data_IF_347967396480
#
_entry.id   IF_347967396480
#
_cell.length_a   1.000
_cell.length_b   1.000
_cell.length_c   1.000
_cell.angle_alpha   90.00
_cell.angle_beta   90.00
_cell.angle_gamma   90.00
#
_symmetry.space_group_name_H-M   'P 1'
#
loop_
_entity.id
_entity.type
_entity.pdbx_description
1 polymer ?
#
# COMPACT_ATOMS: atom_id res chain seq x y z
N UNK A 1 -11.68 -36.65 0.35
CA UNK A 1 -11.40 -34.77 0.79
C UNK A 1 -11.71 -34.49 2.13
N UNK A 2 -11.06 -34.16 2.67
CA UNK A 2 -11.48 -33.90 4.11
C UNK A 2 -12.77 -33.15 4.34
N UNK A 3 -13.58 -33.47 5.41
CA UNK A 3 -15.16 -32.31 5.25
C UNK A 3 -14.57 -31.12 6.04
N UNK A 4 -14.13 -29.93 5.04
CA UNK A 4 -13.78 -28.84 5.42
C UNK A 4 -15.00 -28.41 6.24
N UNK A 5 -16.12 -28.46 6.25
CA UNK A 5 -17.42 -27.78 7.30
C UNK A 5 -17.41 -28.86 8.16
N UNK A 6 -16.68 -29.78 8.66
CA UNK A 6 -16.91 -30.16 10.07
C UNK A 6 -16.51 -29.49 11.18
N UNK A 7 -17.50 -29.66 12.14
CA UNK A 7 -17.24 -28.31 13.47
C UNK A 7 -15.92 -29.00 13.62
N UNK A 8 -15.19 -30.02 13.78
CA UNK A 8 -13.50 -30.03 14.45
C UNK A 8 -12.82 -29.28 13.26
N UNK A 9 -13.16 -28.93 12.65
CA UNK A 9 -11.83 -28.67 11.23
C UNK A 9 -12.21 -26.85 11.45
N UNK A 10 -13.48 -26.17 11.40
CA UNK A 10 -13.16 -24.92 11.45
C UNK A 10 -13.10 -24.43 13.00
N UNK A 11 -12.98 -25.13 13.66
CA UNK A 11 -12.57 -24.94 15.06
C UNK A 11 -10.84 -25.13 14.97
N UNK A 12 -10.57 -25.73 14.36
CA UNK A 12 -9.41 -25.81 14.12
C UNK A 12 -8.69 -24.68 13.36
N UNK A 13 -9.34 -24.43 12.68
CA UNK A 13 -8.69 -22.96 11.62
C UNK A 13 -9.01 -21.89 12.30
N UNK A 14 -10.16 -21.34 13.00
CA UNK A 14 -10.28 -20.29 14.02
C UNK A 14 -9.56 -20.21 14.69
N UNK A 15 -8.63 -21.31 15.69
CA UNK A 15 -7.57 -20.96 16.59
C UNK A 15 -6.33 -21.14 15.68
N UNK A 16 -5.85 -21.45 14.37
CA UNK A 16 -4.82 -20.90 13.49
C UNK A 16 -5.36 -19.58 13.34
N UNK A 17 -6.58 -18.88 12.72
CA UNK A 17 -6.37 -17.58 12.36
C UNK A 17 -6.34 -16.61 13.66
N UNK A 18 -7.04 -16.81 14.82
CA UNK A 18 -6.37 -15.95 15.68
C UNK A 18 -4.98 -16.07 16.26
N UNK A 19 -3.93 -17.47 16.38
CA UNK A 19 -2.86 -16.75 16.13
C UNK A 19 -2.09 -16.62 15.07
N UNK A 20 -2.68 -16.86 13.85
CA UNK A 20 -2.02 -16.07 12.65
C UNK A 20 -2.36 -14.50 12.41
N UNK A 21 -3.53 -13.60 13.08
CA UNK A 21 -3.69 -12.54 13.56
C UNK A 21 -2.64 -11.75 14.14
N UNK A 22 -2.72 -12.62 15.40
CA UNK A 22 -1.70 -12.17 16.76
C UNK A 22 -0.11 -12.08 15.86
N UNK A 23 0.38 -13.11 15.18
CA UNK A 23 1.56 -13.12 14.46
C UNK A 23 1.73 -11.69 13.22
N UNK A 24 0.70 -11.37 12.93
CA UNK A 24 0.70 -10.61 12.15
C UNK A 24 0.59 -9.13 12.58
N UNK A 25 -0.31 -9.05 13.23
CA UNK A 25 -0.50 -7.91 14.20
C UNK A 25 1.07 -7.61 14.71
N UNK A 26 1.77 -8.35 15.50
CA UNK A 26 3.26 -8.21 15.78
C UNK A 26 4.54 -7.93 14.75
N UNK A 27 4.33 -8.12 13.66
CA UNK A 27 5.22 -7.76 12.26
C UNK A 27 4.78 -6.65 11.86
N UNK A 28 3.45 -6.21 11.97
CA UNK A 28 2.52 -5.02 11.70
C UNK A 28 3.61 -3.67 12.44
N UNK A 29 3.10 -4.33 13.75
CA UNK A 29 3.25 -2.88 15.14
C UNK A 29 5.01 -2.80 14.54
N UNK A 30 5.65 -3.96 14.75
CA UNK A 30 7.06 -3.89 14.09
C UNK A 30 7.66 -2.98 12.99
N UNK A 31 7.00 -2.96 11.62
CA UNK A 31 6.97 -2.55 10.67
C UNK A 31 6.46 -0.64 11.03
N UNK A 32 5.25 -0.38 11.55
CA UNK A 32 4.80 0.85 12.05
C UNK A 32 5.66 1.62 12.75
N UNK A 33 6.47 0.88 14.07
CA UNK A 33 7.49 1.81 14.77
C UNK A 33 8.71 1.83 14.23
N UNK A 34 9.23 1.15 13.35
CA UNK A 34 10.34 1.20 12.61
C UNK A 34 10.13 2.14 11.42
N UNK A 35 9.00 2.73 11.17
CA UNK A 35 9.10 3.33 9.80
C UNK A 35 8.30 4.98 10.73
N UNK A 36 8.33 5.30 12.19
CA UNK A 36 7.75 6.27 12.48
C UNK A 36 9.20 7.06 12.52
N UNK A 37 9.90 6.97 12.71
CA UNK A 37 11.12 8.37 12.38
C UNK A 37 11.26 9.10 10.99
N UNK A 38 10.50 8.52 10.07
CA UNK A 38 10.26 8.76 9.06
C UNK A 38 9.13 9.95 8.93
N UNK A 39 7.96 9.55 9.44
CA UNK A 39 6.66 10.14 9.51
C UNK A 39 7.01 11.40 10.53
N UNK A 40 7.87 10.93 11.60
CA UNK A 40 8.44 12.49 12.76
C UNK A 40 9.21 13.59 11.70
N UNK A 41 10.44 12.73 10.96
CA UNK A 41 10.87 13.96 10.21
C UNK A 41 10.04 14.83 8.92
N UNK A 42 8.34 14.02 8.41
CA UNK A 42 7.76 15.12 7.88
C UNK A 42 6.98 16.05 8.82
N UNK A 43 6.23 15.22 9.88
CA UNK A 43 5.79 16.26 10.87
C UNK A 43 6.64 17.47 11.22
N UNK A 44 8.01 17.35 11.78
CA UNK A 44 9.14 18.48 12.20
C UNK A 44 9.23 19.31 10.75
N UNK A 45 8.70 18.54 9.87
CA UNK A 45 9.22 19.82 8.65
C UNK A 45 10.75 19.46 8.12
N UNK A 46 11.43 18.44 8.82
CA UNK A 46 12.88 18.16 8.51
C UNK A 46 12.58 17.41 6.94
N UNK A 47 11.72 17.20 6.46
CA UNK A 47 10.99 16.53 5.08
C UNK A 47 9.77 17.37 4.30
N UNK A 48 10.14 17.32 3.08
CA UNK A 48 8.55 18.26 2.33
C UNK A 48 7.96 17.62 2.56
N UNK A 49 6.68 18.00 2.72
CA UNK A 49 5.89 17.44 2.50
C UNK A 49 5.10 17.09 0.96
N UNK A 50 4.48 16.32 0.48
CA UNK A 50 4.10 16.05 -0.94
C UNK A 50 2.26 15.40 -0.66
N UNK A 51 1.74 16.29 -1.33
CA UNK A 51 0.03 16.00 -1.21
C UNK A 51 -0.06 14.01 -1.41
N UNK A 52 0.60 13.52 -2.32
CA UNK A 52 0.63 11.71 -2.10
C UNK A 52 0.32 11.18 -1.06
N UNK A 53 1.31 11.59 -0.16
CA UNK A 53 1.58 11.00 1.21
C UNK A 53 0.29 10.85 1.85
N UNK A 54 -0.56 11.61 1.44
CA UNK A 54 -1.99 11.85 2.62
C UNK A 54 -2.21 10.38 2.55
N UNK A 55 -2.27 10.07 1.20
CA UNK A 55 -3.33 8.47 0.61
C UNK A 55 -1.79 7.43 1.73
N UNK A 56 -0.94 7.86 1.64
CA UNK A 56 0.32 6.70 2.51
C UNK A 56 -0.22 6.72 3.31
N UNK A 57 0.32 7.92 3.95
CA UNK A 57 -0.68 7.74 5.58
C UNK A 57 -1.50 7.32 6.18
N UNK A 58 -2.87 7.71 5.50
CA UNK A 58 -4.19 7.47 5.51
C UNK A 58 -4.41 6.00 5.30
N UNK A 59 -4.20 5.07 4.09
CA UNK A 59 -3.75 3.20 4.26
C UNK A 59 -3.24 2.73 5.21
N UNK A 60 -2.04 3.54 5.63
CA UNK A 60 -1.41 2.94 6.84
C UNK A 60 -1.95 3.12 8.15
N UNK A 61 -2.85 3.75 8.48
CA UNK A 61 -3.28 4.26 10.06
C UNK A 61 -4.89 3.28 9.78
N UNK A 62 -5.20 3.09 8.54
CA UNK A 62 -6.59 2.71 8.62
C UNK A 62 -6.13 0.97 8.71
N UNK A 63 -5.23 0.80 8.40
CA UNK A 63 -4.72 -0.87 8.01
C UNK A 63 -4.18 -1.11 9.54
N UNK A 64 -3.95 0.06 10.60
CA UNK A 64 -3.48 -0.24 11.92
C UNK A 64 -4.56 -0.73 12.62
N UNK A 65 -5.63 0.25 12.57
CA UNK A 65 -6.63 0.54 12.98
C UNK A 65 -7.57 -0.86 13.10
N UNK A 66 -7.74 -1.16 11.77
CA UNK A 66 -8.54 -2.60 11.22
C UNK A 66 -7.71 -3.70 11.88
N UNK A 67 -6.31 -3.96 12.29
CA UNK A 67 -5.82 -4.97 12.46
C UNK A 67 -6.11 -4.90 14.25
N UNK A 68 -6.17 -4.03 14.86
CA UNK A 68 -6.85 -3.35 16.47
C UNK A 68 -7.98 -4.06 16.36
N UNK A 69 -9.12 -3.44 15.56
CA UNK A 69 -10.19 -3.69 15.87
C UNK A 69 -10.35 -5.55 15.54
N UNK A 70 -10.06 -5.68 14.73
CA UNK A 70 -9.51 -7.38 14.18
C UNK A 70 -9.21 -8.49 15.42
N UNK A 71 -8.19 -7.76 16.10
CA UNK A 71 -7.80 -8.85 17.32
C UNK A 71 -8.94 -8.11 18.49
N UNK A 72 -9.91 -7.04 19.12
CA UNK A 72 -10.59 -6.74 19.80
C UNK A 72 -11.67 -7.73 19.28
N UNK A 73 -11.78 -8.15 18.03
CA UNK A 73 -13.00 -9.01 17.26
C UNK A 73 -12.70 -10.26 17.82
N UNK A 74 -11.95 -11.26 18.21
CA UNK A 74 -11.05 -12.29 18.44
C UNK A 74 -11.10 -12.59 20.12
N UNK A 75 -10.65 -11.27 20.83
CA UNK A 75 -9.84 -11.64 21.95
C UNK A 75 -11.11 -10.47 23.49
N UNK A 76 -12.02 -10.06 22.44
CA UNK A 76 -12.75 -9.43 23.43
C UNK A 76 -13.33 -10.66 24.44
N UNK A 77 -13.39 -10.33 25.89
CA UNK A 77 -14.79 -11.13 26.74
C UNK A 77 -15.67 -10.37 27.29
N UNK A 78 -15.91 -8.93 27.06
CA UNK A 78 -16.84 -8.19 27.12
C UNK A 78 -17.64 -7.70 25.77
N UNK A 79 -19.35 -7.67 26.64
CA UNK A 79 -20.33 -7.48 25.12
C UNK A 79 -19.76 -5.86 24.44
N UNK A 80 -19.14 -6.31 23.24
CA UNK A 80 -19.06 -5.03 22.59
C UNK A 80 -20.29 -4.98 21.04
N UNK A 81 -20.62 -3.98 20.62
CA UNK A 81 -21.09 -3.80 19.40
C UNK A 81 -20.59 -4.75 18.24
N UNK A 82 -20.54 -5.76 17.96
CA UNK A 82 -19.68 -6.45 17.01
C UNK A 82 -20.37 -5.69 15.49
N UNK A 83 -21.59 -5.80 15.33
CA UNK A 83 -21.75 -5.12 14.12
C UNK A 83 -21.12 -4.19 13.75
N UNK A 84 -21.02 -3.21 14.52
CA UNK A 84 -20.39 -1.28 14.25
C UNK A 84 -18.67 -2.18 14.24
N UNK A 85 -18.28 -3.22 15.25
CA UNK A 85 -16.79 -3.82 14.95
C UNK A 85 -16.33 -4.05 13.52
N UNK A 86 -17.29 -4.87 13.11
CA UNK A 86 -16.73 -6.06 11.84
C UNK A 86 -17.00 -5.04 10.70
N UNK A 87 -18.04 -4.18 10.11
CA UNK A 87 -18.73 -3.36 9.61
C UNK A 87 -17.23 -2.32 9.51
N UNK A 88 -16.75 -1.72 10.45
CA UNK A 88 -15.75 -0.98 10.45
C UNK A 88 -14.12 -1.36 9.81
N UNK A 89 -13.96 -2.87 10.57
CA UNK A 89 -13.16 -3.53 10.03
C UNK A 89 -13.13 -3.83 8.60
N UNK A 90 -14.10 -4.27 8.04
CA UNK A 90 -14.15 -4.49 6.49
C UNK A 90 -13.92 -3.13 5.74
N UNK A 91 -14.71 -2.50 6.33
CA UNK A 91 -14.42 -0.91 5.46
C UNK A 91 -13.26 -0.02 5.69
N UNK A 92 -12.40 -0.22 6.95
CA UNK A 92 -11.17 0.27 6.75
C UNK A 92 -10.17 -1.18 5.98
N UNK A 93 -10.06 -1.81 6.30
CA UNK A 93 -9.56 -2.81 5.57
C UNK A 93 -9.74 -2.75 4.46
N UNK A 94 -10.65 -2.99 3.54
CA UNK A 94 -10.97 -2.63 1.82
C UNK A 94 -10.45 -1.02 1.75
N UNK A 95 -11.07 -0.32 2.47
CA UNK A 95 -10.18 1.16 1.96
C UNK A 95 -8.66 1.09 2.36
N UNK A 96 -7.92 0.40 3.21
CA UNK A 96 -6.56 0.41 3.16
C UNK A 96 -5.88 -0.34 1.92
N UNK A 97 -6.45 -1.29 1.52
CA UNK A 97 -6.08 -2.21 0.12
C UNK A 97 -6.45 -0.67 -1.01
N UNK A 98 -7.31 0.01 -1.17
CA UNK A 98 -7.74 1.17 -1.99
C UNK A 98 -6.64 1.83 -1.82
N UNK A 99 -6.21 2.54 -1.17
CA UNK A 99 -4.90 3.72 -0.86
C UNK A 99 -4.15 3.25 -1.04
N UNK A 100 -3.96 1.82 -0.89
CA UNK A 100 -2.55 0.77 -1.65
C UNK A 100 -2.63 1.53 -2.61
N UNK A 101 -3.40 0.84 -3.65
CA UNK A 101 -3.32 0.78 -4.87
C UNK A 101 -3.69 2.21 -6.01
N UNK A 102 -4.32 3.05 -5.15
CA UNK A 102 -4.00 4.83 -5.53
C UNK A 102 -2.72 4.94 -5.44
N UNK A 103 -1.68 4.33 -4.26
CA UNK A 103 -0.49 4.88 -4.17
C UNK A 103 0.70 4.32 -5.03
N UNK A 104 0.37 3.02 -5.75
CA UNK A 104 0.73 2.15 -6.40
C UNK A 104 0.67 3.30 -8.42
N UNK A 105 -1.17 3.75 -8.19
CA UNK A 105 -1.12 4.27 -9.54
C UNK A 105 -0.22 5.73 -9.57
N UNK A 106 -0.29 6.40 -8.22
CA UNK A 106 0.48 7.59 -8.62
C UNK A 106 2.04 7.50 -8.75
N UNK A 107 2.84 6.47 -8.35
CA UNK A 107 3.85 6.34 -9.01
C UNK A 107 3.45 5.98 -10.77
N UNK A 108 2.71 5.45 -10.94
CA UNK A 108 2.92 4.96 -12.50
C UNK A 108 2.64 6.12 -13.47
N UNK A 109 1.84 7.26 -12.92
CA UNK A 109 1.86 8.35 -13.20
C UNK A 109 2.60 9.55 -13.60
N UNK A 110 3.28 9.20 -12.30
CA UNK A 110 5.00 9.69 -12.68
C UNK A 110 5.88 9.28 -13.23
N UNK A 111 5.93 8.24 -13.74
CA UNK A 111 6.66 7.21 -14.55
C UNK A 111 6.16 7.32 -16.01
N UNK A 112 5.06 7.84 -16.08
CA UNK A 112 4.41 8.41 -17.49
C UNK A 112 4.57 9.45 -17.65
N UNK A 113 5.06 10.13 -17.20
CA UNK A 113 5.25 11.71 -16.93
C UNK A 113 4.19 12.91 -17.23
N UNK A 114 3.23 12.01 -16.05
CA UNK A 114 1.85 12.65 -15.81
C UNK A 114 1.11 13.02 -17.76
N UNK A 115 0.89 11.90 -18.32
CA UNK A 115 0.32 11.60 -19.53
C UNK A 115 -1.10 11.78 -19.30
N UNK A 116 -2.21 12.85 -19.44
CA UNK A 116 -3.51 13.11 -19.48
C UNK A 116 -4.26 11.20 -19.34
N UNK A 117 -3.55 11.22 -20.76
CA UNK A 117 -4.28 9.79 -20.77
C UNK A 117 -4.64 8.84 -20.38
N UNK A 118 -3.52 8.38 -19.40
CA UNK A 118 -3.07 7.14 -18.16
C UNK A 118 -3.97 7.91 -16.92
N UNK A 119 -3.76 9.07 -16.84
CA UNK A 119 -4.30 9.62 -15.64
C UNK A 119 -6.40 9.33 -15.70
N UNK A 120 -6.56 10.10 -16.73
CA UNK A 120 -7.98 9.72 -17.48
C UNK A 120 -8.38 8.11 -16.76
N UNK A 121 -7.69 7.34 -17.38
CA UNK A 121 -7.83 5.80 -17.20
C UNK A 121 -7.57 5.41 -15.65
N UNK A 122 -6.93 5.69 -14.79
CA UNK A 122 -6.60 5.28 -13.25
C UNK A 122 -7.79 5.99 -13.01
N UNK A 123 -7.70 7.50 -12.83
CA UNK A 123 -8.87 7.65 -12.27
C UNK A 123 -10.20 7.36 -12.04
N UNK A 124 -10.53 6.77 -13.10
CA UNK A 124 -11.71 5.93 -13.59
C UNK A 124 -11.64 4.74 -12.72
N UNK A 125 -10.65 3.85 -13.28
CA UNK A 125 -10.77 2.59 -12.31
C UNK A 125 -10.47 3.14 -11.09
N UNK A 126 -10.29 4.03 -10.26
CA UNK A 126 -10.20 4.27 -9.20
C UNK A 126 -11.55 4.66 -8.25
N UNK A 127 -12.52 5.04 -9.32
CA UNK A 127 -13.69 5.97 -8.88
C UNK A 127 -14.36 4.52 -8.69
N UNK A 128 -14.19 3.54 -9.80
CA UNK A 128 -14.77 2.22 -9.93
C UNK A 128 -14.96 1.18 -8.47
N UNK A 129 -13.53 1.27 -8.05
CA UNK A 129 -12.93 0.79 -7.27
C UNK A 129 -13.65 1.16 -5.78
N UNK A 130 -13.58 2.97 -5.40
CA UNK A 130 -14.35 3.05 -4.01
C UNK A 130 -15.53 2.93 -4.34
N UNK A 131 -15.99 2.65 -5.74
CA UNK A 131 -17.61 2.52 -5.24
C UNK A 131 -17.98 1.23 -4.99
N UNK A 132 -17.60 -0.01 -5.20
CA UNK A 132 -17.15 -1.17 -5.12
C UNK A 132 -16.81 -1.52 -3.35
N UNK A 133 -15.56 -0.45 -2.80
CA UNK A 133 -15.63 -0.74 -1.56
C UNK A 133 -17.02 -0.25 -0.55
N UNK A 134 -17.50 0.94 -1.12
CA UNK A 134 -18.04 1.43 0.09
C UNK A 134 -20.53 0.42 -0.28
N UNK A 135 -19.87 -0.40 -0.94
CA UNK A 135 -21.09 -1.36 -1.57
C UNK A 135 -20.81 -2.43 -0.45
N UNK A 136 -19.53 -2.47 -0.40
CA UNK A 136 -19.24 -4.13 0.02
C UNK A 136 -19.63 -4.44 1.74
N UNK A 137 -20.64 -3.87 2.16
CA UNK A 137 -21.13 -3.84 3.64
C UNK A 137 -22.51 -4.64 3.74
N UNK A 138 -22.59 -5.96 3.51
CA UNK A 138 -23.22 -6.73 4.00
C UNK A 138 -23.07 -8.18 4.81
N UNK A 139 -23.19 -7.25 5.92
CA UNK A 139 -22.55 -8.09 7.22
C UNK A 139 -23.02 -7.85 8.35
N UNK A 140 -23.74 -9.34 8.72
CA UNK A 140 -24.82 -8.96 9.92
C UNK A 140 -23.97 -10.04 10.98
N UNK A 141 -23.51 -9.21 12.66
CA UNK A 141 -22.77 -9.73 13.61
C UNK A 141 -23.84 -9.38 14.81
N UNK A 142 -23.57 -10.53 15.66
CA UNK A 142 -24.30 -10.79 16.92
C UNK A 142 -23.50 -10.81 17.97
N UNK A 143 -23.70 -10.46 19.10
CA UNK A 143 -22.94 -10.97 20.36
C UNK A 143 -23.00 -12.40 21.00
N UNK A 144 -22.84 -13.51 21.52
CA UNK A 144 -23.28 -14.81 21.84
C UNK A 144 -22.13 -14.96 23.35
N UNK A 145 -22.75 -15.01 24.30
CA UNK A 145 -22.34 -15.02 25.95
C UNK A 145 -21.92 -16.33 26.40
N UNK A 146 -20.03 -16.19 26.17
CA UNK A 146 -19.32 -17.41 26.28
C UNK A 146 -18.22 -17.89 25.05
N UNK A 147 -19.13 -17.16 24.12
CA UNK A 147 -18.44 -17.61 22.51
C UNK A 147 -17.71 -16.27 22.25
N UNK A 148 -18.06 -14.80 22.14
CA UNK A 148 -17.77 -13.57 21.67
C UNK A 148 -18.27 -13.54 20.35
N UNK A 149 -17.77 -12.37 19.64
CA UNK A 149 -18.59 -12.17 18.32
C UNK A 149 -18.90 -13.34 17.18
N UNK A 150 -20.02 -12.99 16.80
CA UNK A 150 -20.07 -14.49 15.99
C UNK A 150 -21.09 -13.55 14.62
N UNK A 151 -20.68 -13.77 13.54
CA UNK A 151 -21.23 -13.58 12.13
C UNK A 151 -22.58 -14.53 11.65
N UNK A 152 -23.13 -13.89 11.76
CA UNK A 152 -24.57 -14.52 11.54
C UNK A 152 -25.12 -14.32 10.23
N UNK A 153 -25.19 -13.74 9.52
CA UNK A 153 -25.22 -13.74 8.42
C UNK A 153 -24.15 -12.96 7.49
N UNK A 154 -23.58 -13.40 6.38
CA UNK A 154 -23.05 -12.60 4.95
C UNK A 154 -22.75 -13.30 3.99
N UNK A 155 -22.99 -12.08 2.74
CA UNK A 155 -22.98 -12.47 2.16
C UNK A 155 -21.53 -12.22 1.01
N UNK A 156 -20.21 -13.41 0.82
CA UNK A 156 -19.20 -13.09 0.36
C UNK A 156 -19.13 -12.51 -1.10
N UNK A 157 -20.55 -12.48 -1.53
CA UNK A 157 -20.47 -12.47 -3.08
C UNK A 157 -19.84 -10.78 -3.53
N UNK A 158 -19.90 -9.52 -2.90
CA UNK A 158 -19.34 -8.33 -3.33
C UNK A 158 -17.64 -8.10 -2.63
N UNK A 159 -17.55 -8.86 -1.17
CA UNK A 159 -16.07 -8.86 -0.84
C UNK A 159 -15.41 -9.29 -2.16
N UNK A 160 -16.04 -10.72 -2.61
CA UNK A 160 -14.78 -11.29 -3.65
C UNK A 160 -14.84 -10.64 -4.69
N UNK A 161 -16.18 -9.71 -5.69
CA UNK A 161 -15.51 -8.64 -6.46
C UNK A 161 -15.36 -8.15 -6.14
N UNK A 162 -14.65 -7.10 -5.59
CA UNK A 162 -13.73 -5.85 -4.67
C UNK A 162 -12.20 -6.82 -4.83
N UNK A 163 -11.80 -7.64 -4.29
CA UNK A 163 -11.03 -8.10 -4.12
C UNK A 163 -10.05 -8.28 -5.74
N UNK A 164 -11.41 -9.27 -6.39
CA UNK A 164 -10.59 -9.34 -7.71
C UNK A 164 -10.47 -8.32 -8.59
N UNK A 165 -11.51 -6.90 -8.35
CA UNK A 165 -11.33 -5.93 -8.89
C UNK A 165 -10.34 -5.34 -8.35
N UNK A 166 -9.71 -5.75 -7.36
CA UNK A 166 -8.41 -5.08 -6.90
C UNK A 166 -7.09 -5.81 -7.34
N UNK A 167 -7.52 -6.68 -7.61
CA UNK A 167 -6.08 -7.52 -8.00
C UNK A 167 -5.57 -6.87 -9.58
N UNK A 168 -7.13 -7.04 -10.25
CA UNK A 168 -6.61 -6.84 -11.89
C UNK A 168 -6.47 -5.35 -11.99
N UNK A 169 -6.85 -4.02 -10.98
CA UNK A 169 -6.55 -2.96 -11.07
C UNK A 169 -5.21 -2.83 -10.92
N UNK A 170 -4.53 -3.55 -9.69
CA UNK A 170 -3.12 -3.54 -9.49
C UNK A 170 -2.23 -3.89 -10.44
N UNK A 171 -2.78 -5.04 -10.94
CA UNK A 171 -1.87 -5.94 -12.10
C UNK A 171 -2.12 -4.97 -13.20
N UNK A 172 -2.85 -4.55 -13.73
CA UNK A 172 -3.18 -3.38 -14.84
C UNK A 172 -1.73 -2.29 -14.54
N UNK A 173 -1.83 -1.84 -13.10
CA UNK A 173 -0.41 -0.46 -12.61
C UNK A 173 0.66 -1.18 -12.94
N UNK A 174 1.12 -2.01 -12.75
CA UNK A 174 2.26 -2.80 -12.49
C UNK A 174 2.78 -3.16 -13.91
N UNK A 175 1.42 -3.77 -14.67
CA UNK A 175 2.04 -3.94 -16.33
C UNK A 175 2.04 -2.17 -17.07
N UNK A 176 1.61 -1.39 -16.68
CA UNK A 176 2.02 0.17 -16.93
C UNK A 176 3.40 0.72 -16.92
N UNK A 177 3.06 -0.08 -15.50
CA UNK A 177 4.70 0.89 -14.92
C UNK A 177 6.11 -0.18 -15.49
N UNK A 178 5.77 -1.50 -15.75
CA UNK A 178 6.63 -2.50 -16.42
C UNK A 178 7.02 -2.48 -17.51
N UNK A 179 5.70 -2.22 -18.24
CA UNK A 179 6.28 -1.73 -20.02
C UNK A 179 6.21 -0.27 -20.59
N UNK A 180 6.85 0.49 -20.01
CA UNK A 180 7.37 2.37 -19.46
C UNK A 180 8.30 2.25 -19.25
N UNK A 181 9.25 1.06 -18.02
CA UNK A 181 10.67 0.82 -17.54
C UNK A 181 10.97 0.18 -18.93
N UNK A 182 10.43 -1.20 -19.04
CA UNK A 182 11.40 -1.75 -20.81
C UNK A 182 11.20 -1.30 -21.51
N UNK A 183 10.91 0.05 -22.17
CA UNK A 183 10.83 0.40 -23.23
C UNK A 183 11.11 1.83 -23.56
N UNK A 184 11.11 2.21 -22.18
CA UNK A 184 11.95 3.87 -22.22
C UNK A 184 13.49 3.43 -22.67
N UNK A 185 13.88 3.84 -23.38
CA UNK A 185 15.05 3.82 -23.54
C UNK A 185 16.08 4.01 -22.18
N UNK A 186 16.85 3.04 -21.77
CA UNK A 186 17.97 3.26 -20.76
C UNK A 186 18.82 4.99 -21.16
N UNK A 187 18.44 6.23 -20.45
CA UNK A 187 19.49 6.86 -20.28
C UNK A 187 20.85 6.51 -19.79
N UNK A 188 21.67 5.43 -20.54
CA UNK A 188 22.49 5.28 -20.26
C UNK A 188 23.64 6.52 -19.35
N UNK A 189 23.35 6.47 -17.95
CA UNK A 189 23.63 7.05 -17.01
C UNK A 189 25.73 6.92 -16.54
N UNK A 190 25.88 6.92 -18.12
CA UNK A 190 27.39 7.06 -17.65
C UNK A 190 28.14 7.92 -18.70
N UNK A 191 27.91 8.79 -19.12
CA UNK A 191 28.23 9.96 -20.75
C UNK A 191 28.40 11.01 -19.52
N UNK A 192 28.48 11.28 -18.24
CA UNK A 192 28.72 12.79 -17.59
C UNK A 192 30.03 13.00 -17.04
N UNK A 193 30.59 11.99 -16.69
CA UNK A 193 32.03 12.33 -16.13
C UNK A 193 33.12 12.31 -17.39
N UNK A 194 33.13 11.90 -18.32
CA UNK A 194 34.18 11.66 -19.15
C UNK A 194 34.66 13.28 -19.66
N UNK A 195 33.93 13.88 -20.18
CA UNK A 195 33.54 15.20 -20.81
C UNK A 195 34.19 16.38 -19.85
N UNK A 196 33.71 16.12 -18.70
CA UNK A 196 34.84 17.04 -17.81
C UNK A 196 36.05 16.93 -17.64
N UNK A 197 36.63 15.90 -17.37
CA UNK A 197 38.28 15.31 -17.51
C UNK A 197 38.75 15.79 -18.65
N UNK A 198 38.29 15.95 -19.94
CA UNK A 198 38.94 16.63 -21.20
C UNK A 198 38.72 17.57 -21.18
N UNK A 199 37.87 18.58 -20.44
CA UNK A 199 38.26 19.88 -20.82
C UNK A 199 38.85 20.45 -19.34
N UNK A 200 39.16 19.70 -18.58
CA UNK A 200 39.75 20.31 -17.36
C UNK A 200 41.56 20.07 -17.42
N UNK A 201 41.92 18.39 -18.36
CA UNK A 201 43.35 17.99 -19.10
C UNK A 201 43.88 19.49 -20.26
N UNK A 202 42.78 19.86 -21.08
CA UNK A 202 43.10 21.13 -22.29
C UNK A 202 43.23 22.37 -21.93
N UNK A 203 43.02 22.46 -20.43
CA UNK A 203 43.04 23.86 -19.98
C UNK A 203 44.21 23.97 -19.13
N UNK A 204 44.81 22.39 -18.74
CA UNK A 204 46.36 22.32 -17.81
C UNK A 204 47.43 22.74 -18.95
N UNK A 205 47.27 21.67 -20.35
CA UNK A 205 48.17 21.92 -21.22
C UNK A 205 48.45 23.41 -22.16
N UNK A 206 46.95 23.74 -21.86
CA UNK A 206 46.93 25.05 -22.76
C UNK A 206 47.73 26.15 -21.64
N UNK A 207 47.79 26.42 -20.55
CA UNK A 207 48.40 26.93 -18.87
C UNK A 207 50.38 26.78 -19.32
N UNK A 208 50.34 25.78 -19.89
CA UNK A 208 51.60 25.62 -19.90
C UNK A 208 52.71 25.91 -20.88
N UNK A 209 52.36 26.47 -22.22
CA UNK A 209 52.83 26.66 -23.27
C UNK A 209 52.91 28.50 -23.27
N UNK A 210 52.69 29.31 -22.51
CA UNK A 210 52.35 30.44 -21.92
C UNK A 210 53.63 30.96 -21.42
N UNK A 211 54.55 30.29 -20.89
CA UNK A 211 56.07 31.17 -20.42
C UNK A 211 57.39 31.28 -21.25
N UNK A 212 57.59 31.62 -22.36
CA UNK A 212 58.93 31.77 -22.66
C UNK A 212 59.21 33.08 -21.73
N UNK A 213 60.32 33.49 -21.49
CA UNK A 213 61.72 34.34 -21.29
C UNK A 213 61.08 34.90 -19.48
N UNK A 214 61.60 35.16 -18.63
CA UNK A 214 62.93 35.64 -18.54
C UNK A 214 64.27 34.75 -17.58
N UNK A 215 65.82 34.54 -17.75
CA UNK A 215 66.77 35.21 -17.56
C UNK A 215 66.79 34.53 -15.43
#
# INVERSE_FOLDING_TARGET
MPNWQSNSEVATDTLIYIKLIHALMGLYAWEFIMSLDFEWAILTGKKKFRWPLIFYFAGRYLLLFAMIGALIGVDTAVEVNCQALYVFNQLAGDAAIGLASINLSLRTIAVWSQNKWIIGILVLIVLGHWSLILQSIPLSATWVPGVGCTITESNPSLPTITFIYTMCFDFVVLCLTAYKLAWAPRRAGSSGLHTKRKRSKKLVYAGQKSNPTLA
#
